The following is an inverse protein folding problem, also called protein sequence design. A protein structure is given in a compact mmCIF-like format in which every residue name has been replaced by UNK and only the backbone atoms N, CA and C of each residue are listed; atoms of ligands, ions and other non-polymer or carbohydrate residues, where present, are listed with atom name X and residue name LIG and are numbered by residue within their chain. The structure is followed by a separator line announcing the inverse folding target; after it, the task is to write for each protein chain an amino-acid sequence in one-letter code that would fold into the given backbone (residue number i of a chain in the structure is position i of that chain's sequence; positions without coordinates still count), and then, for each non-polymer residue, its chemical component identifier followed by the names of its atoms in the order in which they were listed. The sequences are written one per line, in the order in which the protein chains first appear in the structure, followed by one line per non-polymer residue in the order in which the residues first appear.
data_IF_680622413276
#
_entry.id   IF_680622413276
#
_cell.length_a   1.000
_cell.length_b   1.000
_cell.length_c   1.000
_cell.angle_alpha   90.00
_cell.angle_beta   90.00
_cell.angle_gamma   90.00
#
_symmetry.space_group_name_H-M   'P 1'
#
loop_
_entity.id
_entity.type
_entity.pdbx_description
1 polymer ?
#
# COMPACT_ATOMS: atom_id res chain seq x y z
N UNK A 1 7.48 -1.58 6.47
CA UNK A 1 6.02 -2.48 6.18
C UNK A 1 6.39 -3.64 7.57
N UNK A 2 5.44 -4.09 7.76
CA UNK A 2 5.42 -4.68 8.92
C UNK A 2 3.94 -6.21 8.21
N UNK A 3 4.47 -7.19 7.98
CA UNK A 3 3.47 -8.04 7.94
C UNK A 3 3.70 -9.61 8.71
N UNK A 4 2.59 -9.63 9.34
CA UNK A 4 2.01 -11.24 9.91
C UNK A 4 1.11 -11.60 9.26
N UNK A 5 1.44 -13.34 9.23
CA UNK A 5 1.05 -14.28 9.07
C UNK A 5 0.58 -15.29 9.76
N UNK A 6 -0.13 -16.21 9.82
CA UNK A 6 -1.07 -17.13 10.39
C UNK A 6 -1.68 -18.40 9.55
N UNK A 7 -1.19 -19.79 10.16
CA UNK A 7 -2.21 -20.78 9.37
C UNK A 7 -2.58 -21.82 10.64
N UNK A 8 -3.55 -22.08 10.29
CA UNK A 8 -4.59 -22.82 11.31
C UNK A 8 -4.95 -24.15 10.04
N UNK A 9 -4.65 -25.42 10.80
CA UNK A 9 -5.12 -26.57 9.83
C UNK A 9 -5.31 -27.62 11.01
N UNK A 10 -6.74 -28.40 10.78
CA UNK A 10 -7.61 -28.72 11.88
C UNK A 10 -8.37 -29.93 10.74
N UNK A 11 -8.07 -31.36 11.27
CA UNK A 11 -8.71 -32.28 10.86
C UNK A 11 -9.98 -32.99 11.91
N UNK A 12 -11.43 -32.23 11.93
CA UNK A 12 -11.99 -33.01 13.35
C UNK A 12 -12.61 -34.14 12.83
N UNK A 13 -12.74 -34.63 12.00
CA UNK A 13 -13.54 -35.91 11.62
C UNK A 13 -12.18 -36.29 10.18
N UNK A 14 -12.21 -37.39 10.00
CA UNK A 14 -11.58 -38.71 8.88
C UNK A 14 -12.21 -37.59 7.32
N UNK A 15 -13.52 -37.12 7.20
CA UNK A 15 -14.11 -36.51 6.36
C UNK A 15 -13.92 -35.09 5.90
N UNK A 16 -13.24 -34.26 7.15
CA UNK A 16 -13.76 -33.24 7.15
C UNK A 16 -12.23 -32.44 7.63
N UNK A 17 -11.41 -31.99 6.65
CA UNK A 17 -10.66 -31.24 6.83
C UNK A 17 -11.34 -29.42 6.93
N UNK A 18 -9.76 -28.70 8.11
CA UNK A 18 -10.37 -26.98 8.08
C UNK A 18 -8.77 -26.11 7.50
N UNK A 19 -9.19 -25.64 6.89
CA UNK A 19 -7.75 -24.81 6.63
C UNK A 19 -7.98 -23.27 7.36
N UNK A 20 -7.39 -22.55 7.59
CA UNK A 20 -8.16 -20.90 7.79
C UNK A 20 -6.37 -20.55 7.70
N UNK A 21 -6.26 -19.29 6.99
CA UNK A 21 -4.52 -18.37 6.59
C UNK A 21 -5.29 -17.14 7.10
N UNK A 22 -4.66 -16.24 7.72
CA UNK A 22 -5.26 -14.75 8.20
C UNK A 22 -3.34 -14.17 7.66
N UNK A 23 -3.31 -13.12 7.02
CA UNK A 23 -2.48 -12.31 6.54
C UNK A 23 -2.53 -10.96 6.91
N UNK A 24 -2.02 -10.63 8.00
CA UNK A 24 -1.70 -8.79 8.03
C UNK A 24 -0.72 -8.37 7.81
N UNK A 25 -1.00 -7.05 6.57
CA UNK A 25 -0.08 -6.14 6.35
C UNK A 25 -0.01 -4.67 6.44
N UNK A 26 0.65 -4.01 7.18
CA UNK A 26 0.83 -2.67 7.19
C UNK A 26 1.83 -1.65 6.91
N UNK A 27 1.63 -0.97 6.06
CA UNK A 27 2.76 -0.24 5.02
C UNK A 27 2.20 1.21 5.51
N UNK A 28 3.49 2.27 6.08
CA UNK A 28 3.19 3.37 5.82
C UNK A 28 4.63 4.16 4.66
N UNK A 29 3.93 5.14 4.37
CA UNK A 29 4.52 5.80 2.83
C UNK A 29 4.83 7.16 3.85
N UNK A 30 5.97 7.80 3.90
CA UNK A 30 5.84 9.41 3.81
C UNK A 30 6.76 10.30 2.81
N UNK A 31 6.15 10.58 2.32
CA UNK A 31 6.56 11.61 1.29
C UNK A 31 6.51 12.77 0.79
N UNK A 32 7.24 13.37 0.85
CA UNK A 32 7.03 15.36 0.47
C UNK A 32 5.93 15.17 -0.41
N UNK A 33 5.07 16.51 -0.25
CA UNK A 33 3.69 16.63 -0.56
C UNK A 33 3.97 17.15 -2.07
N UNK A 34 4.61 17.45 -2.63
CA UNK A 34 4.96 18.29 -3.75
C UNK A 34 5.76 17.82 -5.01
N UNK A 35 6.55 16.88 -4.42
CA UNK A 35 7.73 15.93 -5.37
C UNK A 35 7.11 14.59 -5.04
N UNK A 36 7.07 13.88 -6.37
CA UNK A 36 6.78 12.68 -6.48
C UNK A 36 8.29 12.27 -6.35
N UNK A 37 8.61 10.71 -6.42
CA UNK A 37 10.45 10.27 -6.65
C UNK A 37 11.11 11.08 -8.17
N UNK A 38 10.13 11.12 -9.56
CA UNK A 38 10.37 11.55 -10.14
C UNK A 38 10.58 12.61 -10.25
N UNK A 39 9.70 13.87 -9.87
CA UNK A 39 9.64 14.85 -9.99
C UNK A 39 11.16 15.61 -8.82
N UNK A 40 11.20 15.16 -7.58
CA UNK A 40 12.44 15.06 -6.95
C UNK A 40 13.58 14.75 -7.82
N UNK A 41 13.73 13.93 -8.15
CA UNK A 41 15.08 12.91 -8.19
C UNK A 41 15.57 14.03 -10.36
N UNK A 42 14.43 13.28 -11.19
CA UNK A 42 14.96 13.85 -12.17
C UNK A 42 14.41 15.41 -12.64
N UNK A 43 13.58 15.93 -12.29
CA UNK A 43 13.43 17.34 -12.28
C UNK A 43 13.99 18.20 -11.43
N UNK A 44 14.10 18.18 -10.38
CA UNK A 44 14.50 19.25 -9.15
C UNK A 44 16.41 18.89 -8.70
N UNK A 45 16.55 17.61 -8.98
CA UNK A 45 17.83 17.27 -8.33
C UNK A 45 18.86 17.31 -9.52
N UNK A 46 18.61 16.89 -10.95
CA UNK A 46 19.08 17.07 -11.74
C UNK A 46 19.50 18.19 -12.39
N UNK A 47 18.21 19.49 -12.31
CA UNK A 47 18.53 21.12 -12.56
C UNK A 47 19.13 21.49 -11.64
N UNK A 48 19.86 21.33 -10.89
CA UNK A 48 20.75 22.31 -9.42
C UNK A 48 21.28 22.82 -10.40
N UNK A 49 21.86 24.23 -9.78
CA UNK A 49 22.70 25.17 -10.44
C UNK A 49 23.83 24.89 -9.67
N UNK A 50 25.44 24.37 -10.07
CA UNK A 50 26.29 24.15 -9.43
C UNK A 50 26.68 25.20 -8.64
N UNK A 51 26.70 26.65 -9.14
CA UNK A 51 27.42 27.84 -9.18
C UNK A 51 26.45 28.83 -7.92
N UNK A 52 25.02 28.16 -7.67
CA UNK A 52 24.30 28.19 -6.60
C UNK A 52 24.45 28.07 -4.99
N UNK A 53 24.82 28.07 -3.84
CA UNK A 53 24.53 28.05 -3.01
C UNK A 53 23.23 27.20 -2.19
N UNK A 54 23.28 26.46 -1.31
CA UNK A 54 22.46 25.64 -0.60
C UNK A 54 21.69 26.80 0.51
N UNK A 55 22.60 27.28 0.72
CA UNK A 55 22.32 27.91 2.30
C UNK A 55 22.89 29.49 2.01
N UNK A 56 21.94 30.13 2.41
CA UNK A 56 22.59 31.81 2.36
C UNK A 56 23.04 32.22 3.78
N UNK A 57 24.17 33.23 3.58
CA UNK A 57 25.18 33.20 4.78
C UNK A 57 24.68 33.18 6.26
N UNK A 58 23.26 33.43 6.15
CA UNK A 58 22.34 33.20 7.53
C UNK A 58 22.02 31.85 8.15
N UNK A 59 22.48 30.98 7.34
CA UNK A 59 22.26 29.54 7.24
C UNK A 59 20.47 28.81 6.66
N UNK A 60 19.83 29.83 5.78
CA UNK A 60 18.91 29.03 5.72
C UNK A 60 18.79 28.84 4.38
N UNK A 61 18.24 27.82 3.84
CA UNK A 61 17.76 27.34 2.54
C UNK A 61 17.31 28.33 1.46
N UNK A 62 18.06 28.38 0.57
CA UNK A 62 18.21 29.13 -0.30
C UNK A 62 17.32 28.32 -1.64
N UNK A 63 16.59 28.88 -3.08
CA UNK A 63 16.12 28.42 -3.45
C UNK A 63 16.22 27.37 -4.53
N UNK A 64 17.23 26.50 -4.08
CA UNK A 64 18.29 25.96 -5.23
C UNK A 64 18.21 24.37 -5.19
N UNK A 65 17.31 23.60 -5.62
CA UNK A 65 16.62 21.92 -5.64
C UNK A 65 16.08 21.54 -4.40
N UNK A 66 15.09 22.88 -3.91
CA UNK A 66 13.64 21.89 -3.29
C UNK A 66 14.05 21.58 -1.83
N UNK A 67 15.04 21.55 -1.30
CA UNK A 67 16.01 21.72 -0.31
C UNK A 67 14.91 21.94 0.98
N UNK A 68 14.30 23.50 0.94
CA UNK A 68 13.45 24.13 1.78
C UNK A 68 12.58 23.37 2.18
N UNK A 69 11.92 22.65 1.16
CA UNK A 69 10.72 22.25 0.89
C UNK A 69 10.68 20.51 1.32
N UNK A 70 11.95 20.08 1.23
CA UNK A 70 12.07 18.85 1.51
C UNK A 70 12.35 18.64 3.08
N UNK A 71 13.43 19.63 3.74
CA UNK A 71 13.00 19.47 5.14
C UNK A 71 12.05 20.00 5.83
N UNK A 72 11.72 21.19 5.59
CA UNK A 72 10.70 21.79 6.76
C UNK A 72 9.05 21.92 5.36
N UNK A 73 8.83 21.42 4.17
CA UNK A 73 8.08 21.54 3.53
C UNK A 73 6.77 20.29 3.89
N UNK A 74 5.50 20.65 3.41
CA UNK A 74 4.70 19.80 3.45
C UNK A 74 4.70 18.40 3.01
N UNK A 75 4.29 17.69 3.93
CA UNK A 75 3.85 16.24 3.79
C UNK A 75 2.82 15.29 3.37
N UNK A 76 2.90 14.15 2.53
CA UNK A 76 1.97 13.09 2.53
C UNK A 76 2.12 12.05 3.43
N UNK A 77 1.40 11.65 4.19
CA UNK A 77 1.54 10.16 4.86
C UNK A 77 0.54 9.20 4.67
N UNK A 78 0.71 8.33 4.20
CA UNK A 78 -0.30 7.08 3.54
C UNK A 78 -0.09 5.85 4.46
N UNK A 79 -0.59 5.23 5.11
CA UNK A 79 -1.07 4.54 6.06
C UNK A 79 -2.05 3.60 5.66
N UNK A 80 -1.49 2.01 5.27
CA UNK A 80 -2.20 0.97 4.26
C UNK A 80 -2.40 -0.21 5.52
N UNK A 81 -3.14 -0.30 5.71
CA UNK A 81 -3.80 -2.12 6.42
C UNK A 81 -4.37 -2.67 5.74
N UNK A 82 -4.02 -3.77 5.32
CA UNK A 82 -4.20 -4.70 4.79
C UNK A 82 -4.51 -5.87 5.53
N UNK A 83 -5.96 -6.74 5.67
CA UNK A 83 -6.24 -7.68 6.42
C UNK A 83 -6.71 -8.73 5.46
N UNK A 84 -6.27 -10.42 4.91
CA UNK A 84 -6.38 -11.52 4.43
C UNK A 84 -6.94 -12.39 5.28
N UNK A 85 -8.28 -12.55 4.71
CA UNK A 85 -8.54 -14.02 5.64
C UNK A 85 -9.40 -14.89 4.50
N UNK A 86 -8.69 -16.17 4.93
CA UNK A 86 -9.14 -17.49 3.45
C UNK A 86 -9.14 -18.39 4.68
N UNK A 87 -10.66 -19.16 4.33
CA UNK A 87 -10.74 -20.36 4.95
C UNK A 87 -11.23 -21.63 3.94
N UNK A 88 -11.15 -22.42 4.10
CA UNK A 88 -11.13 -23.99 3.23
C UNK A 88 -11.48 -25.19 4.13
N UNK A 89 -12.74 -24.83 3.69
CA UNK A 89 -13.48 -26.88 3.86
C UNK A 89 -13.14 -27.56 2.85
N UNK A 90 -12.79 -29.36 3.16
CA UNK A 90 -12.48 -30.06 2.50
C UNK A 90 -13.14 -31.09 2.87
N UNK A 91 -14.36 -31.36 2.45
CA UNK A 91 -14.82 -32.62 2.40
C UNK A 91 -14.64 -33.68 1.70
N UNK A 92 -14.49 -34.79 2.55
CA UNK A 92 -14.34 -36.45 1.79
C UNK A 92 -14.99 -37.39 1.75
N UNK A 93 -16.42 -37.10 1.19
CA UNK A 93 -17.52 -38.08 1.36
C UNK A 93 -17.21 -39.59 0.85
N UNK A 94 -16.26 -39.66 0.03
CA UNK A 94 -15.52 -41.27 -0.37
C UNK A 94 -13.85 -40.76 -0.70
N UNK A 95 -13.41 -41.95 -0.55
CA UNK A 95 -12.21 -42.15 -0.58
C UNK A 95 -11.09 -41.76 -1.78
N UNK A 96 -12.01 -41.39 -3.15
CA UNK A 96 -11.15 -40.66 -4.23
C UNK A 96 -12.13 -39.23 -4.41
N UNK A 97 -12.73 -38.88 -3.82
CA UNK A 97 -13.85 -37.56 -4.52
C UNK A 97 -13.61 -36.42 -2.98
N UNK A 98 -13.60 -35.45 -2.97
CA UNK A 98 -13.10 -34.07 -2.06
C UNK A 98 -13.90 -33.27 -2.88
N UNK A 99 -14.76 -32.22 -2.19
CA UNK A 99 -15.51 -31.45 -2.10
C UNK A 99 -15.15 -29.90 -1.45
N UNK A 100 -14.64 -29.02 -2.04
CA UNK A 100 -13.83 -27.40 -1.44
C UNK A 100 -14.64 -26.81 -1.69
N UNK A 101 -14.91 -26.29 -0.46
CA UNK A 101 -15.58 -24.83 0.13
C UNK A 101 -14.67 -23.65 0.36
N UNK A 102 -14.01 -22.42 -0.74
CA UNK A 102 -13.35 -21.59 -0.01
C UNK A 102 -14.22 -20.60 -0.15
N UNK A 103 -13.69 -19.47 0.87
CA UNK A 103 -13.74 -18.22 1.15
C UNK A 103 -12.94 -17.34 1.62
N UNK A 104 -12.52 -15.97 0.38
CA UNK A 104 -11.57 -15.28 0.96
C UNK A 104 -12.11 -13.91 1.38
N UNK A 105 -11.50 -13.03 2.08
CA UNK A 105 -11.86 -12.01 3.25
C UNK A 105 -10.54 -11.19 2.15
N UNK A 106 -10.74 -9.99 1.47
CA UNK A 106 -9.82 -8.67 2.24
C UNK A 106 -10.25 -7.51 2.35
N UNK A 107 -9.84 -7.54 3.21
CA UNK A 107 -10.06 -5.83 3.80
C UNK A 107 -8.88 -4.78 3.91
N UNK A 108 -9.35 -3.66 3.05
CA UNK A 108 -8.26 -2.32 2.77
C UNK A 108 -8.77 -1.53 3.70
N UNK A 109 -8.00 -0.70 4.31
CA UNK A 109 -8.28 0.41 5.28
C UNK A 109 -7.12 1.58 4.55
N UNK A 110 -7.15 2.39 3.93
CA UNK A 110 -5.95 3.43 3.51
C UNK A 110 -6.64 4.74 4.39
N UNK A 111 -5.67 5.01 4.82
CA UNK A 111 -5.68 6.49 5.59
C UNK A 111 -4.57 7.40 4.98
N UNK A 112 -4.80 8.42 4.08
CA UNK A 112 -3.56 9.42 3.57
C UNK A 112 -3.85 11.28 4.02
N UNK A 113 -2.87 11.45 5.27
CA UNK A 113 -2.81 12.59 5.42
C UNK A 113 -1.85 13.41 4.77
N UNK A 114 -2.88 14.53 4.34
CA UNK A 114 -1.78 15.54 3.91
C UNK A 114 -1.45 16.71 4.90
N UNK A 115 -0.23 16.88 5.54
CA UNK A 115 -0.18 18.50 6.25
C UNK A 115 0.21 19.44 5.51
N UNK A 116 -0.38 20.51 4.92
CA UNK A 116 0.11 21.90 4.32
C UNK A 116 0.87 22.96 4.95
N UNK A 117 1.90 23.02 4.85
CA UNK A 117 3.01 24.29 5.68
C UNK A 117 3.47 25.10 4.75
N UNK A 118 3.49 26.39 5.47
CA UNK A 118 4.01 27.69 4.39
C UNK A 118 5.60 27.15 4.51
N UNK A 119 6.40 27.10 3.11
CA UNK A 119 7.75 27.35 3.02
C UNK A 119 8.39 28.73 2.67
N UNK A 120 9.91 29.06 3.43
CA UNK A 120 10.58 29.81 2.79
C UNK A 120 11.64 29.31 2.35
N UNK A 121 12.11 30.35 1.45
CA UNK A 121 13.05 30.16 0.60
C UNK A 121 14.09 31.29 0.82
N UNK A 122 15.18 31.41 0.68
CA UNK A 122 15.75 32.95 0.92
C UNK A 122 16.42 32.76 -0.54
N UNK A 123 16.37 34.41 -1.08
CA UNK A 123 17.18 34.55 -2.22
C UNK A 123 18.98 35.01 -1.89
N UNK A 124 19.85 35.55 -2.81
CA UNK A 124 21.15 35.54 -2.60
C UNK A 124 21.44 36.90 -1.81
N UNK A 125 20.39 37.44 -1.73
CA UNK A 125 20.59 38.96 -0.99
C UNK A 125 19.98 38.52 0.79
N UNK A 126 19.47 37.16 1.09
CA UNK A 126 18.99 37.05 2.79
C UNK A 126 17.74 37.28 2.79
N UNK A 127 17.18 37.87 1.87
CA UNK A 127 15.22 38.04 2.06
C UNK A 127 14.22 36.97 2.05
N UNK A 128 13.74 36.47 2.82
CA UNK A 128 12.31 35.39 2.80
C UNK A 128 11.71 35.37 1.66
N UNK A 129 11.60 34.62 0.82
CA UNK A 129 10.60 34.28 -0.03
C UNK A 129 9.13 33.17 0.10
N UNK A 130 8.26 33.63 0.30
CA UNK A 130 7.55 32.35 0.70
C UNK A 130 7.30 31.47 -0.72
N UNK A 131 7.36 30.37 -0.90
CA UNK A 131 7.07 29.27 -2.23
C UNK A 131 6.09 29.42 -2.35
N UNK A 132 5.50 29.49 -3.22
CA UNK A 132 4.27 29.36 -4.04
C UNK A 132 4.06 27.98 -4.33
N UNK A 133 3.10 27.14 -4.10
CA UNK A 133 2.66 25.62 -4.41
C UNK A 133 1.77 25.93 -5.76
N UNK A 134 2.17 25.11 -6.87
CA UNK A 134 0.99 25.24 -7.60
C UNK A 134 0.55 24.32 -7.81
N UNK A 135 -1.13 24.79 -8.30
CA UNK A 135 -2.45 23.67 -8.30
C UNK A 135 -3.30 24.26 -7.02
N UNK A 136 -3.79 23.57 -6.44
CA UNK A 136 -4.77 22.71 -5.61
C UNK A 136 -4.41 24.14 -4.13
N UNK A 137 -2.69 23.79 -4.05
CA UNK A 137 -1.73 24.56 -3.18
C UNK A 137 -1.91 26.12 -3.22
N UNK A 138 -2.93 26.89 -2.89
CA UNK A 138 -2.35 28.11 -3.14
C UNK A 138 -1.16 29.03 -2.17
N UNK A 139 -0.42 29.54 -2.16
CA UNK A 139 0.34 30.62 -1.39
C UNK A 139 -0.27 30.94 -0.38
N UNK A 140 0.46 30.81 0.79
CA UNK A 140 -0.01 31.26 2.30
C UNK A 140 -0.87 30.34 2.82
N UNK A 141 -1.26 28.78 2.37
CA UNK A 141 -2.17 28.32 3.07
C UNK A 141 -1.50 27.62 3.73
N UNK A 142 -2.16 27.16 5.04
CA UNK A 142 -1.80 26.25 6.05
C UNK A 142 -2.92 25.28 6.38
N UNK A 143 -2.60 23.94 6.64
CA UNK A 143 -4.02 23.20 7.15
C UNK A 143 -3.37 21.24 6.69
N UNK A 144 -4.20 20.89 7.22
CA UNK A 144 -4.14 19.36 6.79
C UNK A 144 -5.85 18.82 5.89
N UNK A 145 -5.18 17.85 5.81
CA UNK A 145 -6.44 16.70 4.16
C UNK A 145 -6.25 15.59 4.84
N UNK A 146 -7.18 14.93 5.14
CA UNK A 146 -7.61 13.76 5.38
C UNK A 146 -8.60 12.61 4.54
N UNK A 147 -8.06 11.94 3.84
CA UNK A 147 -8.61 11.05 2.97
C UNK A 147 -8.80 9.36 3.41
N UNK A 148 -9.81 9.20 3.42
CA UNK A 148 -10.27 7.55 3.86
C UNK A 148 -10.14 6.89 2.75
N UNK A 149 -10.08 5.57 2.28
CA UNK A 149 -10.33 4.37 1.23
C UNK A 149 -10.70 3.37 2.11
N UNK A 150 -11.85 2.72 2.16
CA UNK A 150 -11.88 1.65 2.59
C UNK A 150 -12.40 0.71 1.23
N UNK A 151 -11.90 -0.51 1.18
CA UNK A 151 -12.37 -1.71 0.42
C UNK A 151 -12.26 -3.01 0.62
N UNK A 152 -13.87 -3.68 0.22
CA UNK A 152 -13.89 -4.81 0.81
C UNK A 152 -14.03 -5.59 -0.67
N UNK A 153 -13.50 -7.18 -0.22
CA UNK A 153 -13.48 -7.93 -1.34
C UNK A 153 -14.09 -9.14 -0.78
N UNK A 154 -14.76 -10.21 -1.22
CA UNK A 154 -15.24 -11.23 -1.16
C UNK A 154 -15.24 -12.22 -1.84
N UNK A 155 -14.65 -13.34 -1.95
CA UNK A 155 -14.40 -14.22 -3.15
C UNK A 155 -14.56 -15.52 -2.23
N UNK A 156 -15.62 -16.02 -2.82
CA UNK A 156 -16.30 -17.69 -2.97
C UNK A 156 -15.95 -18.58 -3.89
N UNK A 157 -15.85 -20.10 -3.41
CA UNK A 157 -15.37 -20.58 -4.38
C UNK A 157 -15.87 -22.04 -4.02
N UNK A 158 -16.63 -23.20 -4.88
CA UNK A 158 -17.38 -24.55 -4.47
C UNK A 158 -16.46 -25.08 -5.24
N UNK A 159 -15.99 -26.27 -5.75
CA UNK A 159 -15.99 -26.95 -6.66
C UNK A 159 -15.10 -28.20 -5.85
N UNK A 160 -15.50 -29.45 -6.91
CA UNK A 160 -15.52 -31.17 -6.45
C UNK A 160 -14.76 -31.03 -7.30
N UNK A 161 -13.77 -32.56 -7.00
CA UNK A 161 -12.76 -33.67 -7.95
C UNK A 161 -13.29 -34.86 -6.98
N UNK A 162 -13.31 -35.65 -8.33
CA UNK A 162 -13.39 -36.90 -8.45
C UNK A 162 -12.35 -37.77 -9.35
N UNK A 163 -11.28 -38.68 -8.67
CA UNK A 163 -10.10 -39.21 -8.92
C UNK A 163 -10.60 -40.76 -9.17
N UNK A 164 -10.67 -41.42 -10.23
CA UNK A 164 -10.97 -42.92 -10.49
C UNK A 164 -9.45 -43.43 -11.28
N UNK A 165 -9.42 -44.62 -11.57
CA UNK A 165 -8.22 -44.91 -12.03
C UNK A 165 -9.14 -46.50 -12.92
N UNK A 166 -9.03 -46.51 -14.52
CA UNK A 166 -9.14 -47.49 -15.29
C UNK A 166 -7.95 -48.02 -16.03
N UNK A 167 -7.42 -49.27 -15.44
CA UNK A 167 -6.06 -49.88 -15.98
C UNK A 167 -5.05 -49.17 -15.95
N UNK A 168 -3.99 -48.80 -16.36
CA UNK A 168 -2.81 -47.98 -16.15
C UNK A 168 -2.88 -46.73 -15.94
N UNK A 169 -4.49 -46.24 -16.25
CA UNK A 169 -4.56 -44.58 -16.55
C UNK A 169 -5.71 -43.92 -15.49
N UNK A 170 -4.96 -43.01 -14.83
CA UNK A 170 -5.39 -42.43 -13.60
C UNK A 170 -6.34 -41.10 -14.33
N UNK A 171 -7.58 -40.84 -13.77
CA UNK A 171 -8.17 -39.63 -14.57
C UNK A 171 -8.45 -38.78 -13.03
N UNK A 172 -8.96 -37.53 -13.76
CA UNK A 172 -9.47 -36.82 -12.42
C UNK A 172 -10.50 -35.50 -13.27
N UNK A 173 -11.48 -35.44 -12.64
CA UNK A 173 -12.49 -34.64 -13.40
C UNK A 173 -12.81 -33.78 -12.34
N UNK A 174 -12.73 -32.93 -12.41
CA UNK A 174 -13.35 -31.51 -11.69
C UNK A 174 -13.96 -30.56 -12.41
N UNK A 175 -14.96 -30.33 -11.14
CA UNK A 175 -16.24 -29.01 -11.68
C UNK A 175 -16.25 -27.94 -10.59
N UNK A 176 -16.89 -27.23 -10.73
CA UNK A 176 -17.14 -25.80 -9.59
C UNK A 176 -17.29 -24.36 -10.22
N UNK A 177 -17.97 -23.69 -9.36
CA UNK A 177 -17.98 -22.06 -9.79
C UNK A 177 -17.37 -21.01 -8.54
N UNK A 178 -16.97 -20.64 -8.64
CA UNK A 178 -16.63 -19.14 -8.46
C UNK A 178 -17.26 -17.53 -8.32
#
# INVERSE_FOLDING_TARGET
RISTNAKFNAQPFKWLDIEVNTKYVYTKLDNPLYSDMNGLFYHDVARLWPTMPFKDPNGYYMRNGKLGQLTNGSRSITSNNNVYLQGQLVFHPLKNWNIYANVGLRLIDQVQRQNLNKVYEHNVVGEALELAYGGEYAVGQTGTMQYWTKANHLTTSLYSDYSFSFDEHQFKVMAGVN
#
